data_IF_003271399857
#
_entry.id   IF_003271399857
#
_cell.length_a   1.000
_cell.length_b   1.000
_cell.length_c   1.000
_cell.angle_alpha   90.00
_cell.angle_beta   90.00
_cell.angle_gamma   90.00
#
_symmetry.space_group_name_H-M   'P 1'
#
loop_
_entity.id
_entity.type
_entity.pdbx_description
1 polymer ?
#
# COMPACT_ATOMS: atom_id res chain seq x y z
N UNK A 1 -18.57 -40.98 -50.10
CA UNK A 1 -18.13 -39.87 -49.55
C UNK A 1 -17.16 -39.59 -48.95
N UNK A 2 -16.18 -38.58 -49.52
CA UNK A 2 -14.94 -37.93 -48.70
C UNK A 2 -15.12 -37.12 -47.41
N UNK A 3 -14.93 -37.27 -45.72
CA UNK A 3 -15.48 -36.62 -45.22
C UNK A 3 -13.67 -36.69 -44.18
N UNK A 4 -13.10 -35.81 -44.76
CA UNK A 4 -11.55 -35.55 -44.05
C UNK A 4 -11.71 -34.39 -42.81
N UNK A 5 -11.78 -35.42 -41.75
CA UNK A 5 -11.79 -34.79 -40.22
C UNK A 5 -10.55 -34.62 -39.71
N UNK A 6 -9.91 -33.48 -40.05
CA UNK A 6 -8.68 -32.97 -39.19
C UNK A 6 -8.78 -32.94 -37.64
N UNK A 7 -8.10 -33.89 -37.23
CA UNK A 7 -8.02 -33.79 -35.58
C UNK A 7 -7.01 -32.11 -35.20
N UNK A 8 -7.63 -31.83 -34.43
CA UNK A 8 -6.80 -30.37 -34.24
C UNK A 8 -5.81 -30.63 -33.13
N UNK A 9 -4.63 -30.16 -33.46
CA UNK A 9 -3.61 -30.31 -32.79
C UNK A 9 -3.38 -29.35 -31.54
N UNK A 10 -3.38 -30.31 -30.20
CA UNK A 10 -3.95 -29.57 -29.16
C UNK A 10 -2.89 -28.29 -29.32
N UNK A 11 -3.73 -26.42 -28.27
CA UNK A 11 -2.66 -25.85 -28.00
C UNK A 11 -2.79 -26.10 -26.66
N UNK A 12 -1.37 -26.38 -26.62
CA UNK A 12 -1.05 -26.25 -24.92
C UNK A 12 -0.38 -24.31 -24.56
N UNK A 13 -1.72 -23.82 -23.84
CA UNK A 13 -1.41 -22.28 -23.56
C UNK A 13 0.01 -22.33 -22.57
N UNK A 14 1.56 -22.78 -23.30
CA UNK A 14 2.54 -22.56 -22.51
C UNK A 14 2.68 -21.00 -22.04
N UNK A 15 2.79 -20.14 -21.02
CA UNK A 15 3.32 -18.91 -20.40
C UNK A 15 2.88 -18.01 -21.03
N UNK A 16 1.69 -17.30 -20.62
CA UNK A 16 1.28 -15.60 -20.51
C UNK A 16 2.14 -15.56 -19.12
N UNK A 17 2.45 -15.07 -18.71
CA UNK A 17 2.84 -13.73 -18.37
C UNK A 17 4.38 -13.32 -17.88
N UNK A 18 5.05 -12.58 -18.57
CA UNK A 18 6.82 -12.48 -18.03
C UNK A 18 6.77 -11.12 -18.21
N UNK A 19 5.83 -10.25 -17.82
CA UNK A 19 6.54 -8.81 -17.47
C UNK A 19 5.06 -8.05 -16.44
N UNK A 20 5.18 -9.33 -15.61
CA UNK A 20 4.66 -8.85 -13.95
C UNK A 20 5.45 -8.37 -12.86
N UNK A 21 6.48 -7.34 -13.10
CA UNK A 21 7.30 -7.00 -11.64
C UNK A 21 6.66 -7.51 -10.07
N UNK A 22 7.80 -7.85 -9.61
CA UNK A 22 7.48 -8.93 -8.32
C UNK A 22 6.65 -7.98 -7.54
N UNK A 23 6.02 -8.05 -6.51
CA UNK A 23 5.01 -7.40 -5.51
C UNK A 23 6.06 -6.78 -4.73
N UNK A 24 7.23 -8.25 -4.93
CA UNK A 24 8.74 -7.60 -3.77
C UNK A 24 9.84 -6.20 -4.30
N UNK A 25 9.54 -6.58 -5.81
CA UNK A 25 10.21 -5.88 -6.59
C UNK A 25 9.98 -4.38 -6.19
N UNK A 26 8.72 -4.50 -6.53
CA UNK A 26 8.11 -2.56 -6.55
C UNK A 26 8.15 -2.58 -5.27
N UNK A 27 8.03 -3.70 -3.95
CA UNK A 27 8.19 -2.74 -2.73
C UNK A 27 9.81 -2.23 -2.48
N UNK A 28 10.79 -2.97 -2.96
CA UNK A 28 11.98 -2.41 -2.81
C UNK A 28 12.09 -1.23 -3.31
N UNK A 29 11.68 -0.89 -4.91
CA UNK A 29 11.79 0.08 -5.51
C UNK A 29 11.68 1.44 -4.89
N UNK A 30 9.82 1.32 -4.40
CA UNK A 30 9.65 2.34 -3.40
C UNK A 30 10.15 2.56 -2.22
N UNK A 31 10.37 1.66 -1.46
CA UNK A 31 11.77 1.69 -0.19
C UNK A 31 12.40 2.56 -0.64
N UNK A 32 13.31 1.51 -1.86
CA UNK A 32 14.59 2.49 -2.17
C UNK A 32 14.43 4.15 -2.11
N UNK A 33 14.03 4.48 -3.38
CA UNK A 33 13.12 5.89 -3.99
C UNK A 33 12.91 7.18 -1.82
N UNK A 34 12.20 6.48 -1.04
CA UNK A 34 11.59 6.83 0.20
C UNK A 34 13.25 6.68 1.02
N UNK A 35 13.98 6.08 0.59
CA UNK A 35 15.34 6.00 1.65
C UNK A 35 16.74 6.79 0.88
N UNK A 36 16.62 7.12 -0.12
CA UNK A 36 17.10 7.90 -1.22
C UNK A 36 17.37 9.05 -0.46
N UNK A 37 16.11 10.13 -0.25
CA UNK A 37 16.22 10.92 0.16
C UNK A 37 16.02 11.13 2.27
N UNK A 38 16.22 10.23 2.66
CA UNK A 38 15.78 9.87 4.12
C UNK A 38 17.32 9.09 4.94
N UNK A 39 17.45 10.07 5.93
CA UNK A 39 18.65 9.04 6.94
C UNK A 39 18.47 7.77 7.86
N UNK A 40 16.96 7.97 7.88
CA UNK A 40 16.19 6.99 8.86
C UNK A 40 14.58 6.43 8.53
N UNK A 41 14.18 5.18 8.51
CA UNK A 41 12.69 5.05 8.30
C UNK A 41 12.10 5.59 9.09
N UNK A 42 11.67 6.18 9.64
CA UNK A 42 10.53 6.85 10.51
C UNK A 42 8.95 6.51 10.57
N UNK A 43 7.67 7.15 11.47
CA UNK A 43 6.53 7.17 10.43
C UNK A 43 6.12 8.11 9.76
N UNK A 44 6.90 9.32 8.86
CA UNK A 44 6.88 10.05 8.03
C UNK A 44 7.17 8.87 6.53
N UNK A 45 8.18 8.38 6.72
CA UNK A 45 8.65 7.49 5.81
C UNK A 45 7.65 6.30 5.37
N UNK A 46 6.89 6.06 6.25
CA UNK A 46 6.01 5.03 6.32
C UNK A 46 4.73 5.23 5.83
N UNK A 47 4.57 7.16 6.08
CA UNK A 47 3.56 7.26 5.32
C UNK A 47 3.83 7.86 3.71
N UNK A 48 5.10 8.38 3.52
CA UNK A 48 5.70 7.90 2.15
C UNK A 48 5.60 7.29 1.15
N UNK A 49 5.75 6.16 1.76
CA UNK A 49 6.10 4.58 1.03
C UNK A 49 4.45 4.21 0.69
N UNK A 50 3.60 4.59 1.76
CA UNK A 50 2.27 4.41 1.73
C UNK A 50 1.46 4.87 0.45
N UNK A 51 1.84 6.17 0.31
CA UNK A 51 1.42 7.60 -0.66
C UNK A 51 1.83 7.23 -2.14
N UNK A 52 2.56 6.62 -2.02
CA UNK A 52 3.56 6.30 -3.72
C UNK A 52 3.03 5.12 -3.67
N UNK A 53 3.27 4.08 -3.07
CA UNK A 53 1.95 2.78 -3.34
C UNK A 53 0.96 2.87 -3.63
N UNK A 54 0.13 4.02 -3.13
CA UNK A 54 -1.22 4.28 -3.40
C UNK A 54 -1.69 4.49 -4.61
N UNK A 55 -0.44 6.08 -4.87
CA UNK A 55 -0.19 6.46 -6.69
C UNK A 55 -0.47 6.10 -7.30
N UNK A 56 0.51 4.79 -7.21
CA UNK A 56 1.21 4.21 -7.87
C UNK A 56 0.36 2.99 -8.84
N UNK A 57 -0.56 2.51 -7.32
CA UNK A 57 -1.08 0.65 -7.34
C UNK A 57 -2.56 0.78 -7.27
N UNK A 58 -3.06 2.40 -6.74
CA UNK A 58 -4.23 2.03 -6.26
C UNK A 58 -4.43 1.85 -4.96
N UNK A 59 -5.46 1.95 -4.15
CA UNK A 59 -5.30 1.64 -2.63
C UNK A 59 -5.76 0.39 -2.29
N UNK A 60 -6.68 -0.41 -3.20
CA UNK A 60 -6.59 -1.73 -3.03
C UNK A 60 -5.43 -2.89 -3.47
N UNK A 61 -4.57 -2.48 -3.88
CA UNK A 61 -3.38 -3.03 -4.21
C UNK A 61 -2.42 -2.75 -3.69
N UNK A 62 -2.59 -1.76 -3.41
CA UNK A 62 -1.32 -0.80 -1.71
C UNK A 62 -1.26 -1.72 -0.73
N UNK A 63 -2.28 -2.05 -0.37
CA UNK A 63 -2.95 -2.89 1.29
C UNK A 63 -2.33 -4.50 0.93
N UNK A 64 -2.51 -4.67 -0.41
CA UNK A 64 -1.31 -5.86 -0.54
C UNK A 64 0.24 -6.19 -0.33
N UNK A 65 0.96 -4.87 -1.16
CA UNK A 65 2.25 -4.43 -1.45
C UNK A 65 2.95 -4.19 -0.33
N UNK A 66 2.11 -3.09 0.30
CA UNK A 66 2.51 -2.84 1.94
C UNK A 66 2.97 -3.68 2.87
N UNK A 67 1.53 -4.01 2.45
CA UNK A 67 1.37 -5.15 3.71
C UNK A 67 2.52 -6.44 3.93
N UNK A 68 2.53 -7.06 2.48
CA UNK A 68 3.80 -8.11 2.31
C UNK A 68 4.98 -7.64 3.08
N UNK A 69 5.49 -6.66 2.07
CA UNK A 69 6.34 -6.06 2.36
C UNK A 69 7.11 -5.81 3.64
N UNK A 70 6.00 -5.16 4.53
CA UNK A 70 6.90 -4.79 5.98
C UNK A 70 6.66 -6.31 6.53
N UNK A 71 5.61 -7.46 6.12
CA UNK A 71 5.79 -8.44 6.63
C UNK A 71 7.22 -9.23 6.43
N UNK A 72 7.88 -9.57 5.32
CA UNK A 72 9.08 -9.89 4.66
C UNK A 72 10.52 -9.07 5.54
N UNK A 73 10.28 -7.94 5.63
CA UNK A 73 11.26 -6.98 5.82
C UNK A 73 11.02 -7.04 7.64
N UNK A 74 10.22 -7.42 8.38
CA UNK A 74 10.00 -8.15 9.53
C UNK A 74 10.62 -8.99 10.22
N UNK A 75 10.20 -10.00 8.96
CA UNK A 75 10.62 -11.58 9.50
C UNK A 75 12.42 -11.53 8.82
N UNK A 76 12.99 -10.25 7.70
CA UNK A 76 14.20 -10.78 7.15
C UNK A 76 15.08 -10.15 8.60
N UNK A 77 14.44 -8.94 9.30
CA UNK A 77 15.06 -8.67 10.35
C UNK A 77 14.99 -9.21 11.39
N UNK A 78 14.35 -10.35 12.13
CA UNK A 78 14.26 -11.55 12.97
C UNK A 78 13.08 -10.63 14.03
N UNK A 79 12.69 -9.96 13.71
CA UNK A 79 11.48 -9.64 14.41
C UNK A 79 9.97 -9.21 13.62
N UNK A 80 9.49 -10.85 13.73
CA UNK A 80 7.98 -10.87 12.61
C UNK A 80 7.18 -10.11 13.21
N UNK A 81 6.98 -10.02 14.97
CA UNK A 81 6.07 -9.51 15.81
C UNK A 81 5.85 -7.73 15.45
N UNK A 82 6.64 -7.45 15.00
CA UNK A 82 6.49 -6.08 14.36
C UNK A 82 5.88 -5.48 13.69
N UNK A 83 4.79 -6.46 12.96
CA UNK A 83 3.70 -6.66 11.96
C UNK A 83 2.68 -6.26 12.44
N UNK A 84 1.85 -6.05 12.10
CA UNK A 84 0.67 -5.52 12.59
C UNK A 84 -0.86 -4.89 10.79
N UNK A 85 -1.42 -6.34 10.62
CA UNK A 85 -2.18 -6.47 9.60
C UNK A 85 -2.79 -5.29 10.00
N UNK A 86 -3.64 -5.25 11.14
CA UNK A 86 -4.73 -4.15 11.17
C UNK A 86 -4.28 -3.05 10.68
N UNK A 87 -3.02 -2.22 11.70
CA UNK A 87 -2.70 -1.14 11.83
C UNK A 87 -2.04 -0.65 10.33
N UNK A 88 -1.59 -2.18 9.70
CA UNK A 88 -0.81 -1.21 7.98
C UNK A 88 -2.36 -0.95 7.31
N UNK A 89 -3.15 -2.31 7.11
CA UNK A 89 -3.99 -2.10 6.47
C UNK A 89 -4.89 -0.70 6.90
N UNK A 90 -5.42 0.27 8.09
CA UNK A 90 -5.91 1.45 8.12
C UNK A 90 -5.04 2.17 7.41
N UNK A 91 -3.66 2.30 7.75
CA UNK A 91 -3.01 3.12 7.33
C UNK A 91 -3.24 3.22 5.76
N UNK A 92 -2.83 2.39 5.50
CA UNK A 92 -3.21 2.47 3.57
C UNK A 92 -4.18 2.64 3.37
N UNK A 93 -5.56 2.60 3.66
CA UNK A 93 -7.33 3.29 3.33
C UNK A 93 -6.97 4.65 4.10
N UNK A 94 -6.14 5.35 5.21
CA UNK A 94 -6.51 6.54 5.19
C UNK A 94 -5.45 7.20 4.32
N UNK A 95 -4.34 7.17 4.29
CA UNK A 95 -3.72 7.58 2.70
C UNK A 95 -4.23 7.37 1.69
N UNK A 96 -5.14 6.54 1.21
CA UNK A 96 -5.79 6.35 0.19
C UNK A 96 -7.21 7.10 -0.32
N UNK A 97 -8.00 7.18 0.93
CA UNK A 97 -8.97 8.49 1.15
C UNK A 97 -8.62 9.95 0.87
N UNK A 98 -7.44 10.33 1.56
CA UNK A 98 -6.49 11.47 1.55
C UNK A 98 -6.13 12.00 -0.10
N UNK A 99 -5.38 10.68 -0.55
CA UNK A 99 -4.63 10.35 -1.79
C UNK A 99 -5.48 10.84 -3.53
N UNK A 100 -6.69 10.29 -2.86
CA UNK A 100 -7.67 9.68 -3.54
C UNK A 100 -8.86 11.23 -4.09
N UNK A 101 -8.46 11.96 -2.88
CA UNK A 101 -9.58 13.44 -2.84
C UNK A 101 -8.69 14.58 -3.33
N UNK A 102 -7.43 14.48 -3.49
CA UNK A 102 -6.29 15.45 -3.84
C UNK A 102 -5.86 16.02 -5.00
N UNK A 103 -6.34 14.72 -5.99
CA UNK A 103 -6.66 15.01 -7.67
C UNK A 103 -5.50 15.34 -8.24
N UNK A 104 -4.38 14.38 -7.76
CA UNK A 104 -2.80 14.68 -8.44
C UNK A 104 -2.31 13.98 -9.33
N UNK A 105 -3.05 13.35 -10.40
CA UNK A 105 -2.10 13.12 -11.75
C UNK A 105 -1.04 14.20 -12.01
N UNK A 106 0.10 14.20 -11.07
CA UNK A 106 1.26 14.80 -12.27
C UNK A 106 1.73 13.55 -12.99
N UNK A 107 1.23 13.79 -13.93
CA UNK A 107 2.32 12.73 -15.11
C UNK A 107 3.54 13.70 -15.16
N UNK A 108 4.85 13.01 -14.78
CA UNK A 108 5.99 13.42 -14.72
C UNK A 108 6.82 11.84 -15.73
N UNK A 109 7.62 11.77 -16.29
CA UNK A 109 8.19 11.71 -17.48
C UNK A 109 8.94 10.55 -16.53
N UNK A 110 9.44 9.58 -16.81
CA UNK A 110 10.38 8.57 -16.00
C UNK A 110 11.76 9.60 -15.50
N UNK A 111 12.24 10.45 -16.36
CA UNK A 111 13.43 10.90 -15.91
C UNK A 111 13.66 12.35 -15.36
N UNK A 112 12.55 12.12 -14.55
CA UNK A 112 12.27 13.05 -13.25
C UNK A 112 11.74 12.89 -11.80
N UNK A 113 11.58 11.96 -11.48
CA UNK A 113 10.25 10.96 -11.00
C UNK A 113 10.53 11.63 -9.06
N UNK A 114 12.14 11.05 -8.81
CA UNK A 114 12.38 11.10 -7.43
C UNK A 114 12.38 12.58 -6.42
N UNK A 115 12.59 13.87 -7.50
CA UNK A 115 12.22 15.27 -6.67
C UNK A 115 10.75 15.67 -6.96
N UNK A 116 9.93 15.07 -7.91
CA UNK A 116 8.74 15.77 -8.00
C UNK A 116 7.94 15.23 -7.49
N UNK A 117 8.14 13.60 -7.06
CA UNK A 117 7.09 12.52 -5.80
C UNK A 117 7.39 13.56 -4.77
N UNK A 118 8.75 13.82 -4.32
CA UNK A 118 8.89 13.86 -2.56
C UNK A 118 8.31 15.20 -2.40
N UNK A 119 8.38 16.20 -3.60
CA UNK A 119 7.75 17.41 -3.44
C UNK A 119 6.54 17.64 -3.57
N UNK A 120 5.45 16.68 -4.03
CA UNK A 120 4.53 16.34 -3.92
C UNK A 120 4.03 15.48 -2.61
N UNK A 121 4.79 14.55 -2.22
CA UNK A 121 4.68 14.38 -1.07
C UNK A 121 4.14 15.24 0.11
N UNK A 122 5.43 16.02 0.04
CA UNK A 122 5.61 17.10 0.83
C UNK A 122 4.32 17.95 1.39
N UNK A 123 3.76 18.47 -0.20
CA UNK A 123 2.46 19.28 -0.08
C UNK A 123 1.40 18.36 0.38
N UNK A 124 1.78 16.84 0.26
CA UNK A 124 0.22 16.26 0.72
C UNK A 124 0.89 16.06 2.06
N UNK A 125 1.79 15.78 2.52
CA UNK A 125 1.61 16.09 4.14
C UNK A 125 1.29 17.24 4.64
N UNK A 126 1.39 18.70 4.00
CA UNK A 126 1.15 19.61 4.93
C UNK A 126 -0.34 20.07 4.71
N UNK A 127 -1.26 19.51 3.87
CA UNK A 127 -2.72 19.63 3.95
C UNK A 127 -3.25 18.73 4.42
N UNK A 128 -2.48 17.05 5.08
CA UNK A 128 -2.84 16.56 5.95
C UNK A 128 -1.71 16.01 7.48
N UNK A 129 -1.77 17.07 7.91
CA UNK A 129 -0.49 16.67 9.11
C UNK A 129 -0.51 15.76 9.71
N UNK A 130 -2.75 15.31 9.58
CA UNK A 130 -2.85 13.92 10.97
C UNK A 130 -2.61 13.08 10.45
N UNK A 131 -2.31 12.81 9.39
CA UNK A 131 -1.80 11.19 8.48
C UNK A 131 0.08 11.11 9.25
N UNK A 132 0.59 12.25 9.68
CA UNK A 132 1.85 12.46 10.47
C UNK A 132 1.73 11.96 11.98
N UNK A 133 0.81 12.33 12.62
CA UNK A 133 0.67 11.73 13.74
C UNK A 133 0.27 10.10 14.21
N UNK A 134 1.33 9.35 14.78
CA UNK A 134 1.07 8.14 15.00
C UNK A 134 -0.08 7.51 15.84
N UNK A 135 -0.68 8.71 16.63
CA UNK A 135 -1.72 8.81 17.39
C UNK A 135 -3.32 8.75 16.73
N UNK A 136 -2.83 8.68 15.33
CA UNK A 136 -4.13 9.05 14.15
C UNK A 136 -5.39 7.93 14.38
N UNK A 137 -4.46 6.61 14.73
CA UNK A 137 -5.26 5.21 14.56
C UNK A 137 -6.21 5.62 16.25
N UNK A 138 -6.51 5.66 16.86
CA UNK A 138 -6.64 6.21 18.53
C UNK A 138 -8.03 6.84 18.42
N UNK A 139 -8.55 7.48 17.21
CA UNK A 139 -9.75 8.08 16.84
C UNK A 139 -10.72 7.00 16.12
N UNK A 140 -10.25 6.05 15.72
CA UNK A 140 -10.86 4.96 15.29
C UNK A 140 -11.04 3.32 15.78
N UNK A 141 -10.23 2.92 16.88
CA UNK A 141 -10.12 2.15 17.37
C UNK A 141 -9.53 2.19 18.69
N UNK A 142 -10.23 1.32 19.83
CA UNK A 142 -9.82 1.04 21.37
C UNK A 142 -8.73 0.70 20.90
N UNK A 143 -8.06 0.87 22.21
CA UNK A 143 -6.09 0.10 22.16
C UNK A 143 -6.56 -1.00 22.39
N UNK A 144 -7.54 -1.68 23.19
CA UNK A 144 -7.41 -3.25 23.75
C UNK A 144 -7.92 -3.87 22.27
N UNK A 145 -8.58 -3.01 21.46
CA UNK A 145 -8.34 -3.21 19.72
C UNK A 145 -7.45 -3.70 19.13
N UNK A 146 -6.68 -2.68 19.16
CA UNK A 146 -5.27 -2.59 18.47
C UNK A 146 -4.02 -3.83 19.38
N UNK A 147 -4.31 -3.63 20.16
CA UNK A 147 -3.47 -5.06 21.16
C UNK A 147 -3.51 -6.42 21.29
N UNK A 148 -4.93 -6.79 20.46
CA UNK A 148 -5.47 -7.89 20.18
C UNK A 148 -4.89 -9.21 19.22
N UNK A 149 -4.64 -10.40 19.17
CA UNK A 149 -4.09 -11.37 18.60
C UNK A 149 -4.83 -11.54 16.96
N UNK A 150 -6.18 -11.14 17.15
CA UNK A 150 -6.92 -11.26 15.73
C UNK A 150 -6.61 -9.66 15.15
N UNK A 151 -6.19 -8.35 15.62
CA UNK A 151 -6.15 -7.56 14.62
C UNK A 151 -4.31 -7.26 14.51
N UNK A 152 -4.03 -7.95 15.10
CA UNK A 152 -2.18 -8.53 14.77
C UNK A 152 -2.15 -9.27 13.11
N UNK A 153 -3.27 -10.52 13.82
CA UNK A 153 -2.76 -11.23 12.13
C UNK A 153 -3.65 -10.89 11.15
N UNK A 154 -5.07 -10.24 11.13
CA UNK A 154 -5.97 -10.40 10.39
C UNK A 154 -6.57 -8.84 10.37
N UNK A 155 -7.68 -8.67 9.67
CA UNK A 155 -8.37 -6.78 9.21
C UNK A 155 -10.03 -7.47 10.85
N UNK A 156 -9.81 -6.21 11.46
CA UNK A 156 -10.80 -5.92 12.28
C UNK A 156 -11.14 -4.60 11.88
N UNK A 157 -12.55 -4.46 11.94
CA UNK A 157 -13.16 -3.15 11.38
C UNK A 157 -12.85 -2.02 12.67
N UNK A 158 -12.80 -0.49 12.46
CA UNK A 158 -12.76 0.59 13.89
C UNK A 158 -14.23 0.18 14.75
N UNK A 159 -13.62 0.13 15.95
CA UNK A 159 -14.95 0.35 16.89
C UNK A 159 -15.53 1.14 17.96
N UNK A 160 -14.23 2.30 17.54
CA UNK A 160 -14.87 3.97 18.34
C UNK A 160 -15.72 4.60 17.29
N UNK A 161 -15.16 4.54 15.90
CA UNK A 161 -15.50 5.21 15.04
C UNK A 161 -15.31 4.99 13.30
N UNK A 162 -16.42 4.52 12.85
CA UNK A 162 -16.20 4.19 11.10
C UNK A 162 -15.12 5.16 10.57
N UNK A 163 -14.58 4.99 9.47
CA UNK A 163 -13.74 5.67 8.58
C UNK A 163 -14.02 6.86 8.09
N UNK A 164 -13.84 7.78 7.37
CA UNK A 164 -14.77 8.64 6.98
C UNK A 164 -15.50 8.55 5.64
N UNK A 165 -15.17 7.70 4.86
CA UNK A 165 -15.13 6.84 3.59
C UNK A 165 -16.65 5.70 3.89
N UNK A 166 -16.69 5.40 5.30
CA UNK A 166 -17.59 4.64 5.37
C UNK A 166 -18.62 5.13 6.11
N UNK A 167 -18.47 6.17 6.42
CA UNK A 167 -19.87 7.18 6.48
C UNK A 167 -20.70 7.67 5.34
N UNK A 168 -21.22 7.25 4.10
CA UNK A 168 -21.85 6.98 3.00
C UNK A 168 -23.49 6.89 3.58
N UNK A 169 -24.04 8.11 4.40
CA UNK A 169 -25.37 8.14 4.46
C UNK A 169 -26.37 7.64 4.66
N UNK A 170 -26.86 7.65 5.95
CA UNK A 170 -28.35 7.30 6.64
C UNK A 170 -28.69 8.88 6.35
#
# INVERSE_FOLDING_TARGET
MSGDGRGAAEVSPQSADETGEQPAERFAELMGEVMAAAERFGHRQHVHLTWLAVRRHGTAAAVGLVGEGIRRTARAAGAPEKYHATMTRAWVELVGHHAGRAGTAVACGADLACGADLEAFDAFADRHPELLDTALLSRFYRTATLASAEARAGWVEPDLRPFPWQRTDR
#
